data_IF_023911573503
#
_entry.id   IF_023911573503
#
_cell.length_a   1.000
_cell.length_b   1.000
_cell.length_c   1.000
_cell.angle_alpha   90.00
_cell.angle_beta   90.00
_cell.angle_gamma   90.00
#
_symmetry.space_group_name_H-M   'P 1'
#
loop_
_entity.id
_entity.type
_entity.pdbx_description
1 polymer ?
#
# COMPACT_ATOMS: atom_id res chain seq x y z
N UNK A 1 -23.34 1.04 0.18
CA UNK A 1 -22.70 1.90 1.30
C UNK A 1 -20.97 1.40 1.31
N UNK A 2 -20.66 0.26 1.51
CA UNK A 2 -18.99 0.18 1.20
C UNK A 2 -18.34 0.74 -0.46
N UNK A 3 -18.96 0.32 -1.28
CA UNK A 3 -18.82 0.80 -2.33
C UNK A 3 -18.92 1.76 -3.06
N UNK A 4 -20.10 2.10 -2.49
CA UNK A 4 -20.33 3.58 -2.70
C UNK A 4 -19.79 4.81 -2.22
N UNK A 5 -19.18 4.33 -1.18
CA UNK A 5 -18.12 5.42 -0.87
C UNK A 5 -16.55 5.04 -1.10
N UNK A 6 -16.36 4.17 -1.66
CA UNK A 6 -15.21 3.99 -2.36
C UNK A 6 -14.91 4.70 -3.63
N UNK A 7 -16.36 4.48 -4.19
CA UNK A 7 -16.30 5.30 -5.71
C UNK A 7 -16.50 6.77 -5.50
N UNK A 8 -16.48 7.15 -4.14
CA UNK A 8 -16.03 8.75 -3.93
C UNK A 8 -15.11 8.78 -4.02
N UNK A 9 -14.21 8.10 -3.07
CA UNK A 9 -12.76 8.13 -2.25
C UNK A 9 -12.25 8.04 -4.04
N UNK A 10 -12.14 7.07 -4.74
CA UNK A 10 -11.33 7.05 -5.91
C UNK A 10 -11.53 8.62 -6.60
N UNK A 11 -12.74 9.03 -6.78
CA UNK A 11 -12.66 10.17 -7.25
C UNK A 11 -11.97 11.42 -6.83
N UNK A 12 -11.95 11.77 -5.09
CA UNK A 12 -11.20 12.72 -4.64
C UNK A 12 -9.65 12.25 -4.72
N UNK A 13 -9.33 10.40 -4.66
CA UNK A 13 -8.11 10.21 -4.48
C UNK A 13 -8.03 9.15 -5.48
N UNK A 14 -7.23 9.89 -6.61
CA UNK A 14 -7.32 8.84 -8.06
C UNK A 14 -5.90 7.80 -8.01
N UNK A 15 -6.38 6.35 -8.10
CA UNK A 15 -4.90 5.33 -8.27
C UNK A 15 -4.07 6.18 -8.73
N UNK A 16 -2.97 6.01 -8.19
CA UNK A 16 -1.46 6.69 -8.77
C UNK A 16 -0.72 5.04 -9.58
N UNK A 17 -0.66 4.33 -10.69
CA UNK A 17 -0.77 3.81 -11.35
C UNK A 17 0.77 3.56 -11.77
N UNK A 18 1.56 4.24 -12.09
CA UNK A 18 2.99 4.32 -12.98
C UNK A 18 3.66 3.72 -12.43
N UNK A 19 3.73 2.59 -11.01
CA UNK A 19 4.36 1.65 -10.93
C UNK A 19 4.10 0.82 -9.86
N UNK A 20 5.10 -0.32 -9.35
CA UNK A 20 4.33 -0.73 -8.44
C UNK A 20 4.19 -0.35 -6.70
N UNK A 21 5.62 0.75 -6.53
CA UNK A 21 5.44 1.47 -5.62
C UNK A 21 4.46 2.12 -5.30
N UNK A 22 4.57 3.05 -6.60
CA UNK A 22 3.29 4.26 -6.60
C UNK A 22 1.77 4.12 -5.88
N UNK A 23 1.36 2.45 -7.16
CA UNK A 23 0.05 2.02 -6.44
C UNK A 23 0.07 1.43 -5.26
N UNK A 24 1.24 0.58 -4.52
CA UNK A 24 0.78 0.51 -3.24
C UNK A 24 1.00 1.50 -2.15
N UNK A 25 1.81 2.29 -2.39
CA UNK A 25 1.96 3.59 -1.65
C UNK A 25 0.64 4.49 -1.30
N UNK A 26 0.06 4.54 -2.61
CA UNK A 26 -1.64 5.10 -2.59
C UNK A 26 -2.70 4.44 -1.74
N UNK A 27 -2.64 2.98 -1.92
CA UNK A 27 -3.58 1.78 -1.59
C UNK A 27 -3.14 1.78 -0.27
N UNK A 28 -1.93 2.22 0.83
CA UNK A 28 -2.01 2.61 2.29
C UNK A 28 -2.45 3.30 2.65
N UNK A 29 -2.37 4.82 1.96
CA UNK A 29 -2.42 6.12 2.42
C UNK A 29 -4.01 5.85 2.49
N UNK A 30 -4.80 5.46 0.74
CA UNK A 30 -6.17 5.19 0.63
C UNK A 30 -7.06 4.71 1.55
N UNK A 31 -6.30 3.41 2.44
CA UNK A 31 -6.65 2.56 3.51
C UNK A 31 -6.52 3.41 4.85
N UNK A 32 -5.22 4.25 5.11
CA UNK A 32 -5.75 4.80 6.01
C UNK A 32 -6.68 5.82 6.41
N UNK A 33 -6.96 6.47 5.18
CA UNK A 33 -8.33 7.84 5.23
C UNK A 33 -9.49 6.74 5.54
N UNK A 34 -9.79 5.59 5.16
CA UNK A 34 -11.00 4.49 5.50
C UNK A 34 -10.35 4.19 6.84
N UNK A 35 -9.77 3.57 7.40
CA UNK A 35 -9.40 3.46 9.11
C UNK A 35 -9.28 4.76 9.54
N UNK A 36 -9.31 6.39 9.74
CA UNK A 36 -9.42 7.25 10.00
C UNK A 36 -10.94 7.12 10.48
N UNK A 37 -11.62 7.22 9.41
CA UNK A 37 -13.29 7.16 9.40
C UNK A 37 -14.23 6.48 9.96
N UNK A 38 -13.16 4.90 10.28
CA UNK A 38 -13.82 3.82 11.11
C UNK A 38 -13.10 3.77 12.66
N UNK A 39 -12.59 4.96 13.00
CA UNK A 39 -11.72 5.14 14.55
C UNK A 39 -10.65 3.72 14.47
N UNK A 40 -9.90 3.45 13.51
CA UNK A 40 -9.13 2.23 13.30
C UNK A 40 -7.75 3.19 13.50
N UNK A 41 -6.32 2.27 14.39
CA UNK A 41 -5.28 2.85 14.20
C UNK A 41 -4.78 3.11 12.63
N UNK A 42 -3.73 4.20 12.42
CA UNK A 42 -3.43 4.65 11.13
C UNK A 42 -2.10 3.15 11.03
N UNK A 43 -2.23 2.94 9.77
CA UNK A 43 -0.92 1.85 9.48
C UNK A 43 -0.03 2.68 8.82
N UNK A 44 1.35 2.19 9.38
CA UNK A 44 2.53 2.87 9.06
C UNK A 44 3.08 2.38 7.27
N UNK A 45 2.85 2.70 6.51
CA UNK A 45 3.35 2.79 5.02
C UNK A 45 4.58 2.30 4.75
N UNK A 46 5.47 2.51 5.62
CA UNK A 46 7.07 2.78 5.45
C UNK A 46 7.36 1.12 5.49
N UNK A 47 6.46 0.13 6.75
CA UNK A 47 6.71 -0.89 6.84
C UNK A 47 5.90 -1.87 5.60
N UNK A 48 5.18 -0.88 4.47
CA UNK A 48 4.60 -2.09 3.49
C UNK A 48 5.17 -2.98 2.63
N UNK A 49 6.09 -2.56 2.25
CA UNK A 49 7.22 -3.71 1.59
C UNK A 49 7.52 -5.18 2.57
N UNK A 50 7.86 -4.80 4.07
CA UNK A 50 7.84 -6.14 4.82
C UNK A 50 6.57 -6.76 4.88
N UNK A 51 5.63 -6.52 5.01
CA UNK A 51 4.09 -6.62 5.85
C UNK A 51 3.53 -7.32 4.20
N UNK A 52 3.15 -6.65 3.09
CA UNK A 52 3.02 -7.32 1.85
C UNK A 52 4.11 -7.21 0.60
N UNK A 53 4.80 -8.31 0.73
CA UNK A 53 5.78 -8.92 -0.26
C UNK A 53 5.00 -9.00 -1.46
N UNK A 54 5.94 -8.63 -2.90
CA UNK A 54 5.42 -8.98 -3.96
C UNK A 54 4.83 -10.25 -4.75
N UNK A 55 4.89 -11.24 -3.43
CA UNK A 55 5.34 -12.80 -4.31
C UNK A 55 6.60 -13.13 -4.89
N UNK A 56 6.97 -12.19 -5.31
CA UNK A 56 8.33 -12.14 -6.40
C UNK A 56 9.47 -12.93 -5.91
N UNK A 57 9.30 -13.23 -4.55
CA UNK A 57 10.50 -13.64 -3.83
C UNK A 57 10.00 -15.02 -3.78
N UNK A 58 10.68 -16.14 -4.91
CA UNK A 58 10.85 -17.22 -4.26
C UNK A 58 11.05 -17.83 -3.55
N UNK A 59 10.23 -19.14 -3.09
CA UNK A 59 10.24 -19.98 -2.13
C UNK A 59 12.15 -20.54 -2.08
N UNK A 60 12.60 -19.66 -1.10
CA UNK A 60 14.11 -20.37 -0.95
C UNK A 60 15.59 -19.12 -0.88
N UNK A 61 15.05 -18.14 -0.49
CA UNK A 61 16.11 -16.92 -0.33
C UNK A 61 15.69 -15.87 1.66
N UNK A 62 15.52 -16.25 2.30
CA UNK A 62 15.86 -15.88 3.44
C UNK A 62 17.39 -15.31 3.25
N UNK A 63 17.70 -13.78 3.60
CA UNK A 63 18.68 -12.92 4.08
C UNK A 63 19.45 -12.42 2.99
N UNK A 64 19.71 -11.08 3.33
CA UNK A 64 20.32 -9.83 2.79
C UNK A 64 19.95 -9.22 1.44
N UNK A 65 19.09 -8.27 1.22
CA UNK A 65 18.95 -6.87 0.38
C UNK A 65 19.62 -5.60 1.22
N UNK A 66 20.86 -5.83 1.17
CA UNK A 66 21.94 -4.82 1.36
C UNK A 66 22.30 -5.01 0.01
N UNK A 67 21.73 -3.94 -1.02
CA UNK A 67 22.17 -3.33 -1.99
C UNK A 67 21.58 -2.43 -2.92
N UNK A 68 21.63 -0.99 -2.17
CA UNK A 68 21.55 0.25 -2.87
C UNK A 68 22.00 0.17 -4.48
N UNK A 69 21.16 0.11 -5.02
CA UNK A 69 22.09 0.23 -7.18
C UNK A 69 21.06 1.46 -7.97
N UNK A 70 22.35 1.86 -8.98
CA UNK A 70 22.88 3.46 -8.87
C UNK A 70 22.43 4.49 -8.96
#
# INVERSE_FOLDING_TARGET
>A
MFAEHFQKLLKEHPPQTSSRAALSDWACATHNIVNERLGKPEFDCSTLSDVYKCGCADEGQDQEATTVDP
#
